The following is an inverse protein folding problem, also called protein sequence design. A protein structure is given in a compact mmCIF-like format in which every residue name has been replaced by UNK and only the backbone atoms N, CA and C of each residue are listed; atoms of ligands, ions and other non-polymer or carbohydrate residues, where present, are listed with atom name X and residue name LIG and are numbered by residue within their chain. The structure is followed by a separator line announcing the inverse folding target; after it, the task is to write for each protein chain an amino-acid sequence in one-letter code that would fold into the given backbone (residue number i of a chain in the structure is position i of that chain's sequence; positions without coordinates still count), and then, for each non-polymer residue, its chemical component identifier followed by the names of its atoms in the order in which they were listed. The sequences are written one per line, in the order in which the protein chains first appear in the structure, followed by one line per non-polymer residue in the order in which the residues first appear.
data_IF_626360818062
#
_entry.id   IF_626360818062
#
_cell.length_a   1.000
_cell.length_b   1.000
_cell.length_c   1.000
_cell.angle_alpha   90.00
_cell.angle_beta   90.00
_cell.angle_gamma   90.00
#
_symmetry.space_group_name_H-M   'P 1'
#
loop_
_entity.id
_entity.type
_entity.pdbx_description
1 polymer ?
#
# COMPACT_ATOMS: atom_id res chain seq x y z
N UNK A 1 -6.49 -14.84 -31.29
CA UNK A 1 -5.65 -13.68 -30.37
C UNK A 1 -6.23 -13.66 -29.34
N UNK A 2 -6.81 -13.94 -28.86
CA UNK A 2 -7.32 -14.57 -27.55
C UNK A 2 -6.56 -15.41 -26.80
N UNK A 3 -5.65 -16.65 -27.16
CA UNK A 3 -4.54 -17.04 -26.20
C UNK A 3 -3.56 -16.02 -26.34
N UNK A 4 -3.16 -15.17 -26.81
CA UNK A 4 -2.27 -13.48 -26.95
C UNK A 4 -2.49 -12.87 -26.17
N UNK A 5 -3.91 -12.62 -25.71
CA UNK A 5 -3.94 -11.56 -25.13
C UNK A 5 -4.48 -11.87 -23.90
N UNK A 6 -4.55 -12.47 -23.16
CA UNK A 6 -4.69 -13.23 -22.03
C UNK A 6 -3.00 -13.82 -21.51
N UNK A 7 -2.24 -14.36 -22.58
CA UNK A 7 -1.08 -13.95 -22.08
C UNK A 7 -0.29 -12.53 -21.67
N UNK A 8 -0.81 -11.73 -22.66
CA UNK A 8 0.16 -10.17 -22.56
C UNK A 8 -0.45 -9.53 -21.23
N UNK A 9 -1.44 -10.08 -20.71
CA UNK A 9 -2.11 -9.45 -19.64
C UNK A 9 -1.62 -10.23 -18.53
N UNK A 10 -1.03 -10.89 -18.33
CA UNK A 10 -0.28 -11.57 -17.38
C UNK A 10 1.11 -11.82 -17.07
N UNK A 11 1.52 -10.89 -18.10
CA UNK A 11 3.18 -10.34 -18.37
C UNK A 11 3.41 -9.34 -17.41
N UNK A 12 4.78 -9.44 -16.96
CA UNK A 12 5.55 -8.35 -16.10
C UNK A 12 5.22 -6.80 -17.38
N UNK A 13 5.18 -5.79 -16.41
CA UNK A 13 5.04 -4.71 -17.48
C UNK A 13 6.54 -4.59 -18.57
N UNK A 14 7.42 -4.47 -18.07
CA UNK A 14 8.94 -4.45 -18.71
C UNK A 14 8.95 -5.90 -19.59
N UNK A 15 8.25 -6.82 -19.73
CA UNK A 15 8.24 -8.18 -20.60
C UNK A 15 7.49 -7.55 -21.58
N UNK A 16 6.14 -7.24 -21.10
CA UNK A 16 5.18 -6.43 -22.12
C UNK A 16 5.38 -5.88 -22.91
N UNK A 17 5.96 -4.67 -22.37
CA UNK A 17 6.47 -3.27 -23.16
C UNK A 17 8.03 -3.62 -24.28
N UNK A 18 8.59 -4.79 -23.67
CA UNK A 18 9.48 -5.21 -24.70
C UNK A 18 8.86 -5.63 -25.88
N UNK A 19 7.69 -6.88 -25.58
CA UNK A 19 6.86 -7.45 -26.56
C UNK A 19 6.61 -6.78 -27.20
N UNK A 20 5.68 -5.89 -27.34
CA UNK A 20 4.62 -4.68 -27.81
C UNK A 20 5.07 -3.70 -28.46
N UNK A 21 6.94 -3.48 -28.20
CA UNK A 21 7.65 -2.78 -29.03
C UNK A 21 8.41 -3.73 -30.26
N UNK A 22 8.36 -4.88 -30.40
CA UNK A 22 8.74 -6.15 -31.12
C UNK A 22 7.64 -6.38 -32.37
N UNK A 23 6.25 -6.41 -32.08
CA UNK A 23 5.42 -7.13 -32.77
C UNK A 23 4.53 -5.58 -33.43
N UNK A 24 4.06 -6.21 -34.72
CA UNK A 24 3.57 -5.64 -35.72
C UNK A 24 2.09 -4.98 -35.34
N UNK A 25 2.07 -3.09 -35.65
CA UNK A 25 0.69 -2.67 -34.99
C UNK A 25 -0.25 -3.03 -35.03
N UNK A 26 -0.83 -3.56 -36.12
CA UNK A 26 -2.34 -4.61 -36.32
C UNK A 26 -2.33 -5.91 -35.89
N UNK A 27 -1.42 -6.19 -35.47
CA UNK A 27 -1.41 -7.45 -34.11
C UNK A 27 -1.67 -7.05 -33.15
N UNK A 28 -1.24 -5.80 -32.63
CA UNK A 28 -1.83 -5.02 -31.16
C UNK A 28 -3.24 -4.85 -31.44
N UNK A 29 -3.60 -4.11 -32.57
CA UNK A 29 -4.86 -3.76 -32.62
C UNK A 29 -5.48 -5.24 -32.59
N UNK A 30 -5.53 -6.12 -33.11
CA UNK A 30 -6.09 -7.52 -32.59
C UNK A 30 -6.03 -7.97 -31.59
N UNK A 31 -5.31 -8.08 -30.94
CA UNK A 31 -5.10 -8.63 -29.68
C UNK A 31 -5.56 -7.58 -28.49
N UNK A 32 -5.51 -6.14 -28.97
CA UNK A 32 -6.41 -5.07 -27.62
C UNK A 32 -7.93 -5.25 -28.14
N UNK A 33 -8.49 -5.31 -29.34
CA UNK A 33 -9.68 -5.85 -29.41
C UNK A 33 -10.22 -7.20 -29.11
N UNK A 34 -9.77 -8.55 -28.37
CA UNK A 34 -10.10 -9.41 -27.65
C UNK A 34 -10.22 -9.47 -26.10
N UNK A 35 -9.77 -8.04 -25.72
CA UNK A 35 -9.61 -7.87 -23.85
C UNK A 35 -10.41 -6.66 -23.72
N UNK A 36 -10.83 -7.25 -22.04
CA UNK A 36 -11.57 -6.53 -21.66
C UNK A 36 -11.45 -5.06 -21.63
N UNK A 37 -11.88 -4.16 -21.07
CA UNK A 37 -12.24 -2.80 -21.29
C UNK A 37 -11.16 -2.53 -20.36
N UNK A 38 -10.83 -2.64 -19.65
CA UNK A 38 -9.68 -2.75 -18.25
C UNK A 38 -8.49 -3.05 -18.65
N UNK A 39 -8.08 -4.26 -18.82
CA UNK A 39 -7.05 -4.85 -19.72
C UNK A 39 -6.36 -3.79 -20.86
N UNK A 40 -7.59 -3.87 -22.09
CA UNK A 40 -7.16 -2.75 -22.71
C UNK A 40 -6.80 -1.35 -22.39
N UNK A 41 -7.49 -0.92 -21.54
CA UNK A 41 -6.45 0.62 -21.00
C UNK A 41 -5.16 0.57 -20.33
N UNK A 42 -4.82 -0.56 -19.79
CA UNK A 42 -3.91 -0.54 -19.00
C UNK A 42 -2.93 -0.42 -20.07
N UNK A 43 -3.31 -1.77 -20.93
CA UNK A 43 -1.76 -1.94 -22.17
C UNK A 43 -2.06 -0.69 -23.00
N UNK A 44 -2.70 0.17 -23.61
CA UNK A 44 -3.01 1.68 -24.36
C UNK A 44 -2.65 2.38 -23.34
N UNK A 45 -2.27 2.45 -22.15
CA UNK A 45 -1.45 3.48 -21.29
C UNK A 45 -0.31 2.93 -21.44
N UNK A 46 0.32 2.19 -21.48
CA UNK A 46 2.13 1.49 -21.33
C UNK A 46 2.84 1.88 -23.09
N UNK A 47 1.45 2.08 -24.56
CA UNK A 47 2.19 2.17 -25.53
C UNK A 47 2.61 3.69 -25.69
N UNK A 48 3.80 3.84 -26.54
CA UNK A 48 3.89 4.86 -27.07
C UNK A 48 2.87 5.60 -27.82
N UNK A 49 2.74 7.19 -27.84
CA UNK A 49 1.37 7.71 -28.17
C UNK A 49 0.79 7.60 -29.31
N UNK A 50 2.03 7.34 -30.72
CA UNK A 50 1.81 7.26 -31.81
C UNK A 50 1.32 5.87 -32.33
N UNK A 51 1.40 5.18 -31.29
CA UNK A 51 0.75 3.57 -30.97
C UNK A 51 -0.33 4.16 -30.65
N UNK A 52 -0.67 4.25 -29.55
CA UNK A 52 -2.28 4.68 -28.77
C UNK A 52 -3.13 5.23 -29.75
N UNK A 53 -2.68 5.49 -30.43
CA UNK A 53 -3.61 6.23 -30.82
C UNK A 53 -4.37 5.63 -32.80
N UNK A 54 -3.01 4.91 -33.16
CA UNK A 54 -3.26 4.29 -34.17
C UNK A 54 -3.80 2.91 -33.76
N UNK A 55 -3.89 2.38 -32.35
CA UNK A 55 -5.07 1.29 -31.87
C UNK A 55 -6.08 2.25 -31.61
N UNK A 56 -6.34 2.66 -31.00
CA UNK A 56 -8.04 3.45 -30.44
C UNK A 56 -8.35 4.03 -31.67
N UNK A 57 -7.97 4.00 -33.09
CA UNK A 57 -8.51 4.28 -34.11
C UNK A 57 -8.61 3.63 -35.28
N UNK A 58 -8.19 2.21 -34.47
CA UNK A 58 -8.44 1.07 -35.50
C UNK A 58 -9.47 -0.53 -34.86
N UNK A 59 -9.51 -0.39 -33.50
CA UNK A 59 -10.41 -1.39 -32.49
C UNK A 59 -11.97 -0.98 -32.69
N UNK A 60 -12.38 -1.79 -32.26
CA UNK A 60 -14.29 -1.17 -32.54
C UNK A 60 -14.48 0.13 -31.59
N UNK A 61 -15.54 0.21 -32.49
CA UNK A 61 -16.01 2.14 -32.34
C UNK A 61 -16.55 2.12 -30.81
N UNK A 62 -17.40 1.32 -30.35
CA UNK A 62 -18.09 1.50 -28.88
C UNK A 62 -16.48 0.81 -27.90
N UNK A 63 -15.51 -0.01 -28.11
CA UNK A 63 -14.58 -0.65 -27.21
C UNK A 63 -13.95 0.98 -27.07
N UNK A 64 -13.22 1.43 -28.15
CA UNK A 64 -12.21 2.71 -28.42
C UNK A 64 -12.97 3.90 -27.64
N UNK A 65 -14.48 3.89 -27.75
CA UNK A 65 -14.99 4.82 -27.05
C UNK A 65 -14.74 5.19 -25.33
N UNK A 66 -14.99 3.53 -24.77
CA UNK A 66 -14.98 3.32 -23.22
C UNK A 66 -13.49 3.32 -22.93
N UNK A 67 -12.65 2.67 -23.31
CA UNK A 67 -11.06 3.00 -23.65
C UNK A 67 -10.79 4.00 -23.69
N UNK A 68 -10.95 4.97 -24.04
CA UNK A 68 -10.59 6.71 -24.25
C UNK A 68 -11.25 7.34 -23.02
N UNK A 69 -12.98 6.47 -21.97
CA UNK A 69 -13.45 7.05 -20.78
C UNK A 69 -12.53 6.78 -19.92
N UNK A 70 -12.06 5.36 -19.83
CA UNK A 70 -11.37 4.88 -18.40
C UNK A 70 -9.77 5.80 -18.52
N UNK A 71 -9.22 6.01 -19.76
CA UNK A 71 -8.22 6.63 -19.84
C UNK A 71 -8.08 7.80 -18.71
N UNK A 72 -9.10 8.43 -18.75
CA UNK A 72 -9.13 9.78 -17.60
C UNK A 72 -8.72 9.66 -16.82
N UNK A 73 -9.45 8.81 -15.82
CA UNK A 73 -8.94 8.23 -14.28
C UNK A 73 -7.52 7.93 -14.30
N UNK A 74 -7.25 7.89 -12.88
CA UNK A 74 -6.15 7.36 -12.59
C UNK A 74 -5.94 6.17 -12.68
N UNK A 75 -5.00 5.47 -12.86
CA UNK A 75 -4.50 4.22 -13.33
C UNK A 75 -4.80 3.53 -11.58
N UNK A 76 -4.39 3.94 -10.35
CA UNK A 76 -4.27 3.43 -8.81
C UNK A 76 -5.92 3.92 -8.52
N UNK A 77 -6.96 3.90 -9.69
CA UNK A 77 -7.94 4.84 -8.69
C UNK A 77 -9.31 3.19 -9.03
N UNK A 78 -10.40 3.47 -8.65
CA UNK A 78 -11.90 3.01 -9.28
C UNK A 78 -11.73 2.65 -10.17
N UNK A 79 -11.92 3.97 -10.81
CA UNK A 79 -12.07 3.96 -12.62
C UNK A 79 -10.58 3.74 -13.58
N UNK A 80 -9.89 3.45 -12.47
CA UNK A 80 -8.40 2.74 -13.31
C UNK A 80 -8.82 1.35 -13.52
N UNK A 81 -9.22 0.60 -12.40
CA UNK A 81 -9.66 -0.89 -12.41
C UNK A 81 -10.84 -1.40 -12.67
N UNK A 82 -11.49 -0.73 -13.53
CA UNK A 82 -12.99 -0.96 -13.93
C UNK A 82 -13.53 -1.10 -15.04
N UNK A 83 -13.90 -2.31 -15.64
CA UNK A 83 -14.63 -3.03 -16.87
C UNK A 83 -16.03 -2.35 -16.62
N UNK A 84 -16.15 -1.70 -17.93
CA UNK A 84 -17.59 -0.83 -18.72
C UNK A 84 -18.55 -2.15 -18.76
N UNK A 85 -18.02 -3.41 -18.64
CA UNK A 85 -18.09 -5.11 -19.14
C UNK A 85 -19.29 -5.11 -18.30
N UNK A 86 -20.66 -4.86 -17.97
CA UNK A 86 -21.77 -5.14 -16.90
C UNK A 86 -23.04 -5.60 -17.67
N UNK A 87 -23.49 -6.83 -17.29
CA UNK A 87 -24.88 -7.05 -17.42
C UNK A 87 -26.19 -6.17 -16.64
N UNK A 88 -26.66 -5.50 -17.05
CA UNK A 88 -28.23 -5.09 -16.27
C UNK A 88 -29.37 -5.31 -17.00
N UNK A 89 -30.67 -4.98 -16.41
CA UNK A 89 -31.70 -4.95 -16.95
C UNK A 89 -32.77 -3.91 -16.07
N UNK A 90 -33.67 -3.35 -16.49
CA UNK A 90 -34.34 -1.85 -16.03
C UNK A 90 -35.48 -2.90 -15.32
N UNK A 91 -35.69 -1.62 -14.12
CA UNK A 91 -35.94 -2.18 -12.60
C UNK A 91 -37.91 -2.62 -12.90
N UNK A 92 -38.41 -2.59 -13.76
CA UNK A 92 -39.61 -3.43 -14.59
C UNK A 92 -39.35 -4.61 -15.06
N UNK A 93 -38.23 -5.05 -15.05
CA UNK A 93 -37.95 -6.42 -15.96
C UNK A 93 -38.29 -7.63 -14.92
N UNK A 94 -38.17 -8.95 -15.64
CA UNK A 94 -38.69 -10.26 -14.96
C UNK A 94 -37.23 -11.03 -14.74
N UNK A 95 -37.54 -12.17 -13.94
CA UNK A 95 -35.92 -13.13 -13.81
C UNK A 95 -35.75 -13.66 -15.27
N UNK A 96 -36.83 -14.16 -15.78
CA UNK A 96 -36.42 -14.64 -17.44
C UNK A 96 -36.10 -13.11 -18.12
N UNK A 97 -36.46 -11.93 -18.00
CA UNK A 97 -35.57 -10.89 -19.03
C UNK A 97 -33.73 -10.83 -18.37
N UNK A 98 -33.47 -10.91 -17.31
CA UNK A 98 -32.68 -11.19 -16.76
C UNK A 98 -31.99 -12.07 -16.85
N UNK A 99 -32.27 -13.34 -17.09
CA UNK A 99 -31.55 -14.56 -17.62
C UNK A 99 -31.37 -14.60 -18.87
N UNK A 100 -32.35 -14.35 -19.78
CA UNK A 100 -32.01 -13.83 -21.33
C UNK A 100 -30.88 -12.38 -21.74
N UNK A 101 -30.43 -11.86 -20.67
CA UNK A 101 -29.49 -10.71 -21.03
C UNK A 101 -28.14 -11.76 -20.49
N UNK A 102 -28.13 -12.43 -19.37
CA UNK A 102 -26.74 -13.28 -18.39
C UNK A 102 -26.35 -14.26 -19.95
N UNK A 103 -27.74 -14.80 -20.46
CA UNK A 103 -27.21 -15.52 -21.50
C UNK A 103 -26.88 -14.77 -23.17
N UNK A 104 -27.00 -13.13 -23.63
CA UNK A 104 -26.43 -12.83 -24.31
C UNK A 104 -25.09 -12.41 -24.31
N UNK A 105 -24.97 -11.80 -22.52
CA UNK A 105 -23.61 -11.26 -23.28
C UNK A 105 -22.44 -12.34 -22.41
N UNK A 106 -23.05 -13.86 -22.16
CA UNK A 106 -22.14 -14.67 -21.76
C UNK A 106 -20.85 -15.51 -22.57
N UNK A 107 -20.79 -14.94 -23.63
CA UNK A 107 -19.82 -15.52 -24.63
C UNK A 107 -18.29 -14.05 -24.63
N UNK A 108 -19.25 -12.94 -24.20
CA UNK A 108 -18.13 -11.44 -24.29
C UNK A 108 -18.00 -10.97 -23.47
N UNK A 109 -18.55 -11.19 -21.91
CA UNK A 109 -17.80 -11.25 -20.38
C UNK A 109 -17.58 -12.69 -19.55
N UNK A 110 -15.84 -12.21 -19.55
CA UNK A 110 -15.52 -13.50 -18.83
C UNK A 110 -16.15 -14.09 -17.41
N UNK A 111 -16.75 -12.49 -16.40
CA UNK A 111 -17.55 -12.60 -15.30
C UNK A 111 -18.44 -12.11 -15.13
N UNK A 112 -19.80 -12.69 -15.19
CA UNK A 112 -21.12 -12.42 -14.85
C UNK A 112 -21.48 -12.82 -13.23
N UNK A 113 -21.25 -12.34 -11.99
CA UNK A 113 -21.38 -12.63 -11.32
C UNK A 113 -23.07 -11.83 -10.56
N UNK A 114 -23.26 -10.98 -11.01
CA UNK A 114 -24.47 -10.10 -10.92
C UNK A 114 -24.99 -9.39 -12.01
N UNK A 115 -26.41 -9.09 -11.74
CA UNK A 115 -26.99 -7.96 -12.79
C UNK A 115 -27.43 -6.96 -11.79
N UNK A 116 -26.88 -5.91 -12.62
CA UNK A 116 -27.18 -4.97 -12.41
C UNK A 116 -28.77 -4.50 -12.11
N UNK A 117 -29.56 -3.12 -11.46
CA UNK A 117 -30.52 -2.97 -12.48
C UNK A 117 -30.85 -1.40 -11.85
N UNK A 118 -31.14 -1.42 -13.02
CA UNK A 118 -30.87 0.22 -13.28
C UNK A 118 -32.12 1.15 -13.78
N UNK A 119 -32.69 2.02 -13.59
CA UNK A 119 -33.80 2.87 -13.81
C UNK A 119 -33.85 3.43 -15.59
N UNK A 120 -34.38 4.03 -16.00
CA UNK A 120 -34.46 4.40 -17.37
C UNK A 120 -33.67 5.70 -17.52
N UNK A 121 -32.89 6.11 -16.36
CA UNK A 121 -31.59 7.03 -16.29
C UNK A 121 -30.35 7.03 -16.14
N UNK A 122 -30.31 5.35 -15.85
CA UNK A 122 -28.87 4.74 -15.97
C UNK A 122 -28.61 4.57 -14.50
N UNK A 123 -29.44 5.09 -13.03
CA UNK A 123 -29.26 4.97 -12.07
C UNK A 123 -29.39 3.83 -11.88
N UNK A 124 -28.29 3.37 -11.10
CA UNK A 124 -28.28 1.94 -10.09
C UNK A 124 -28.86 2.05 -9.18
N UNK A 125 -30.29 1.21 -9.10
CA UNK A 125 -31.52 0.71 -7.95
C UNK A 125 -31.22 -0.31 -7.27
N UNK A 126 -30.46 -1.87 -7.75
CA UNK A 126 -30.49 -2.65 -7.18
C UNK A 126 -29.26 -3.94 -7.71
N UNK A 127 -28.88 -4.98 -7.11
CA UNK A 127 -28.44 -6.17 -7.78
C UNK A 127 -29.09 -7.30 -7.49
N UNK A 128 -29.12 -8.04 -8.18
CA UNK A 128 -29.25 -9.32 -8.29
C UNK A 128 -28.24 -10.79 -8.94
N UNK A 129 -27.63 -11.57 -7.96
CA UNK A 129 -26.87 -12.49 -7.91
C UNK A 129 -27.81 -13.45 -8.91
N UNK A 130 -26.74 -14.04 -9.48
CA UNK A 130 -27.33 -15.28 -10.34
C UNK A 130 -27.86 -16.38 -9.31
N UNK A 131 -27.82 -16.61 -8.63
CA UNK A 131 -28.21 -17.55 -7.40
C UNK A 131 -29.72 -17.09 -7.20
N UNK A 132 -29.97 -15.84 -6.85
CA UNK A 132 -31.42 -15.56 -6.84
C UNK A 132 -31.93 -15.70 -8.55
N UNK A 133 -31.11 -15.22 -9.52
CA UNK A 133 -32.03 -16.01 -10.83
C UNK A 133 -32.53 -17.18 -10.57
N UNK A 134 -31.47 -18.42 -10.33
CA UNK A 134 -31.94 -19.85 -10.51
C UNK A 134 -32.70 -19.80 -9.72
N UNK A 135 -33.24 -19.74 -8.66
CA UNK A 135 -34.43 -20.40 -7.59
C UNK A 135 -35.53 -19.40 -7.14
N UNK A 136 -35.92 -18.61 -8.37
CA UNK A 136 -36.83 -17.71 -8.48
C UNK A 136 -37.68 -18.21 -9.28
N UNK A 137 -39.17 -17.95 -9.33
CA UNK A 137 -39.68 -18.31 -10.59
C UNK A 137 -39.35 -16.92 -12.04
N UNK A 138 -39.02 -17.44 -13.04
CA UNK A 138 -39.23 -16.86 -14.51
C UNK A 138 -39.97 -15.41 -14.46
N UNK A 139 -41.31 -15.48 -13.98
CA UNK A 139 -42.43 -14.72 -14.16
C UNK A 139 -42.30 -13.89 -13.44
N UNK A 140 -41.33 -13.40 -12.56
CA UNK A 140 -41.23 -13.09 -10.82
C UNK A 140 -40.10 -11.87 -11.34
N UNK A 141 -40.66 -10.50 -10.61
CA UNK A 141 -40.28 -9.21 -11.03
C UNK A 141 -39.02 -8.81 -10.18
N UNK A 142 -37.79 -8.77 -10.85
CA UNK A 142 -36.35 -8.56 -10.32
C UNK A 142 -36.63 -7.51 -9.19
N UNK A 143 -37.52 -6.55 -9.14
CA UNK A 143 -37.47 -5.51 -7.91
C UNK A 143 -38.24 -5.90 -7.02
N UNK A 144 -38.85 -7.78 -6.80
CA UNK A 144 -39.28 -8.83 -5.31
C UNK A 144 -38.12 -9.38 -5.17
N UNK A 145 -36.99 -9.43 -5.56
CA UNK A 145 -35.57 -9.98 -5.45
C UNK A 145 -34.43 -9.55 -5.19
N UNK A 146 -33.91 -8.56 -5.72
CA UNK A 146 -33.07 -7.34 -5.77
C UNK A 146 -32.79 -6.84 -4.34
N UNK A 147 -31.29 -6.37 -4.03
CA UNK A 147 -30.88 -5.55 -3.25
C UNK A 147 -30.77 -4.47 -2.72
N UNK A 148 -31.35 -3.70 -2.18
CA UNK A 148 -31.17 -2.17 -2.33
C UNK A 148 -30.27 -1.72 -1.71
N UNK A 149 -29.94 -2.22 -0.50
CA UNK A 149 -28.98 -1.64 0.28
C UNK A 149 -27.65 -1.87 -0.47
N UNK A 150 -27.19 -1.25 -1.50
CA UNK A 150 -25.78 -1.12 -2.00
C UNK A 150 -25.08 -0.65 -1.60
N UNK A 151 -23.87 -1.38 -1.51
CA UNK A 151 -22.34 -1.22 -1.90
C UNK A 151 -21.61 -0.75 -3.20
N UNK A 152 -20.80 0.88 -3.42
CA UNK A 152 -20.63 1.13 -4.49
C UNK A 152 -19.37 1.73 -4.22
N UNK A 153 -18.64 1.90 -5.40
CA UNK A 153 -17.59 2.77 -5.14
C UNK A 153 -17.37 4.18 -6.07
N UNK A 154 -16.81 5.57 -5.80
CA UNK A 154 -16.82 6.61 -7.08
C UNK A 154 -15.51 6.01 -7.85
N UNK A 155 -15.51 6.50 -9.37
CA UNK A 155 -14.50 6.06 -9.56
C UNK A 155 -12.89 6.88 -9.34
N UNK A 156 -13.08 8.38 -8.78
CA UNK A 156 -11.69 8.61 -8.18
C UNK A 156 -11.60 7.90 -6.10
N UNK A 157 -12.16 6.89 -5.93
CA UNK A 157 -11.53 6.33 -5.24
C UNK A 157 -10.64 5.09 -5.15
N UNK A 158 -9.68 5.72 -4.21
CA UNK A 158 -8.59 4.92 -3.98
C UNK A 158 -8.91 3.44 -4.38
N UNK A 159 -7.66 2.61 -5.19
CA UNK A 159 -7.79 1.08 -5.17
C UNK A 159 -7.52 0.08 -4.26
N UNK A 160 -7.16 0.68 -3.54
CA UNK A 160 -6.80 0.41 -2.14
C UNK A 160 -8.06 0.43 -1.01
N UNK A 161 -8.99 1.44 -1.25
CA UNK A 161 -9.76 1.40 -0.45
C UNK A 161 -10.86 0.66 -1.16
N UNK A 162 -11.08 0.36 -2.03
CA UNK A 162 -12.25 -1.01 -3.15
C UNK A 162 -11.79 -2.14 -2.69
N UNK A 163 -9.97 -2.35 -2.73
CA UNK A 163 -9.86 -3.70 -2.19
C UNK A 163 -10.36 -3.92 -0.33
N UNK A 164 -10.23 -2.92 -0.03
CA UNK A 164 -10.72 -3.00 1.72
C UNK A 164 -12.01 -3.08 1.99
N UNK A 165 -12.94 -2.62 0.58
CA UNK A 165 -14.70 -2.67 0.79
C UNK A 165 -14.87 -4.06 0.36
N UNK A 166 -14.38 -4.51 -0.65
CA UNK A 166 -14.34 -6.13 -1.59
C UNK A 166 -14.07 -7.10 0.10
N UNK A 167 -12.88 -7.01 0.25
CA UNK A 167 -12.63 -7.96 1.28
C UNK A 167 -13.10 -7.66 2.48
N UNK A 168 -13.76 -6.75 3.28
CA UNK A 168 -14.53 -6.34 4.30
C UNK A 168 -15.42 -7.20 3.86
N UNK A 169 -16.55 -7.40 2.66
CA UNK A 169 -17.90 -7.46 2.55
C UNK A 169 -18.15 -8.47 1.85
N UNK A 170 -17.02 -9.32 1.55
CA UNK A 170 -16.80 -10.78 0.94
C UNK A 170 -17.30 -10.38 -0.38
N UNK A 171 -17.22 -9.63 -0.66
CA UNK A 171 -17.96 -8.88 -2.21
C UNK A 171 -17.14 -10.04 -3.33
N UNK A 172 -17.51 -10.06 -4.41
CA UNK A 172 -17.07 -11.13 -5.86
C UNK A 172 -16.76 -9.71 -6.89
N UNK A 173 -18.12 -8.81 -7.65
CA UNK A 173 -17.65 -7.55 -7.64
C UNK A 173 -18.16 -6.46 -6.82
N UNK A 174 -17.94 -5.03 -7.02
CA UNK A 174 -18.27 -4.36 -6.86
C UNK A 174 -18.56 -2.96 -8.10
N UNK A 175 -19.74 -2.28 -7.69
CA UNK A 175 -20.06 -1.13 -8.83
C UNK A 175 -20.08 -0.07 -8.58
N UNK A 176 -19.07 0.20 -9.29
CA UNK A 176 -18.60 1.81 -9.89
C UNK A 176 -19.87 3.08 -10.14
N UNK A 177 -19.89 4.36 -9.55
CA UNK A 177 -21.10 5.15 -10.16
C UNK A 177 -20.76 6.48 -9.79
N UNK A 178 -21.68 7.59 -10.40
CA UNK A 178 -20.83 8.60 -10.69
C UNK A 178 -21.41 8.98 -9.58
N UNK A 179 -21.80 10.90 -9.68
CA UNK A 179 -21.74 11.42 -8.50
C UNK A 179 -23.55 11.61 -8.23
N UNK A 180 -24.21 11.29 -9.43
CA UNK A 180 -25.55 10.66 -9.83
C UNK A 180 -25.98 10.09 -9.79
N UNK A 181 -25.28 8.55 -9.37
CA UNK A 181 -25.52 6.97 -8.98
C UNK A 181 -25.57 6.60 -10.53
N UNK A 182 -25.29 7.17 -11.27
CA UNK A 182 -25.04 6.58 -12.83
C UNK A 182 -24.26 4.91 -13.03
N UNK A 183 -24.71 4.13 -13.38
CA UNK A 183 -23.27 3.25 -13.28
C UNK A 183 -22.39 3.28 -14.47
N UNK A 184 -21.05 3.23 -14.07
CA UNK A 184 -20.17 3.67 -15.20
C UNK A 184 -19.31 2.33 -15.31
N UNK A 185 -19.22 1.24 -14.78
CA UNK A 185 -18.49 0.09 -14.57
C UNK A 185 -18.82 -1.15 -12.93
N UNK A 186 -17.72 -2.00 -13.22
CA UNK A 186 -17.49 -2.94 -11.93
C UNK A 186 -16.02 -3.24 -12.03
N UNK A 187 -16.02 -3.34 -10.76
CA UNK A 187 -14.54 -4.06 -10.26
C UNK A 187 -14.47 -5.42 -9.88
N UNK A 188 -13.61 -6.30 -10.50
CA UNK A 188 -14.19 -7.83 -10.14
C UNK A 188 -13.02 -8.40 -8.60
N UNK A 189 -13.15 -9.42 -8.15
CA UNK A 189 -12.05 -9.99 -7.49
C UNK A 189 -10.75 -10.29 -7.23
N UNK A 190 -11.23 -10.62 -8.52
CA UNK A 190 -9.53 -11.16 -9.68
C UNK A 190 -8.90 -10.01 -9.89
N UNK A 191 -9.28 -8.78 -10.61
CA UNK A 191 -8.19 -8.05 -10.54
C UNK A 191 -7.95 -7.43 -9.29
N UNK A 192 -8.86 -7.09 -7.64
CA UNK A 192 -8.83 -6.37 -6.36
C UNK A 192 -7.48 -7.52 -6.01
N UNK A 193 -7.24 -8.62 -6.52
CA UNK A 193 -6.29 -9.63 -6.08
C UNK A 193 -4.94 -9.57 -5.75
N UNK A 194 -5.01 -8.90 -7.64
CA UNK A 194 -3.77 -8.04 -7.49
C UNK A 194 -3.26 -6.59 -7.47
N UNK A 195 -4.85 -6.00 -7.26
CA UNK A 195 -4.30 -4.35 -6.30
C UNK A 195 -3.66 -4.91 -5.06
N UNK A 196 -4.31 -6.02 -4.22
CA UNK A 196 -3.46 -6.39 -3.17
C UNK A 196 -2.20 -6.96 -2.70
N UNK A 197 -1.83 -7.44 -4.08
CA UNK A 197 -0.17 -8.03 -3.98
C UNK A 197 0.47 -6.69 -4.51
N UNK A 198 0.09 -5.57 -5.30
CA UNK A 198 1.33 -4.31 -5.92
C UNK A 198 0.73 -3.69 -4.44
N UNK A 199 0.11 -3.46 -3.73
CA UNK A 199 0.00 -2.81 -2.34
C UNK A 199 0.56 -2.89 -1.76
N UNK A 200 1.00 -4.07 -0.96
CA UNK A 200 1.43 -5.31 -0.58
C UNK A 200 3.09 -4.86 -0.65
N UNK A 201 3.23 -4.79 -1.63
CA UNK A 201 4.80 -4.85 -2.29
C UNK A 201 4.72 -3.48 -2.25
N UNK A 202 4.29 -2.28 -2.96
CA UNK A 202 4.48 -0.68 -2.50
C UNK A 202 5.20 -0.92 -1.23
N UNK A 203 4.12 -1.05 -0.39
CA UNK A 203 4.21 -0.72 1.36
C UNK A 203 5.90 -1.24 1.58
N UNK A 204 6.15 -2.49 1.78
CA UNK A 204 7.27 -2.96 1.44
C UNK A 204 8.47 -2.18 1.42
N UNK A 205 7.88 -1.58 0.25
CA UNK A 205 9.50 -1.32 -0.46
C UNK A 205 9.28 0.05 0.11
N UNK A 206 8.25 1.01 0.29
CA UNK A 206 8.31 2.01 1.13
C UNK A 206 9.00 2.10 2.52
N UNK A 207 8.65 0.94 2.93
CA UNK A 207 9.23 0.51 4.50
C UNK A 207 10.19 0.68 4.69
N UNK A 208 11.32 0.05 3.45
CA UNK A 208 12.54 0.03 3.34
C UNK A 208 13.30 1.48 2.55
N UNK A 209 12.55 2.23 2.70
CA UNK A 209 13.19 3.67 2.02
C UNK A 209 13.17 3.39 0.60
N UNK A 210 12.60 2.90 -0.17
CA UNK A 210 12.42 3.06 -1.86
C UNK A 210 11.07 4.17 -1.88
N UNK A 211 11.17 4.75 -3.01
CA UNK A 211 10.17 5.54 -3.83
C UNK A 211 9.99 5.15 -4.70
N UNK A 212 9.81 3.75 -5.93
CA UNK A 212 9.60 3.13 -7.00
C UNK A 212 9.66 1.83 -6.64
N UNK A 213 8.89 1.39 -7.54
CA UNK A 213 8.81 -0.46 -7.92
C UNK A 213 10.32 -0.43 -8.31
N UNK A 214 10.97 -1.23 -7.93
CA UNK A 214 12.40 -1.58 -8.59
C UNK A 214 12.39 -3.55 -8.86
N UNK A 215 12.50 -3.31 -10.30
CA UNK A 215 12.58 -4.57 -10.95
C UNK A 215 14.12 -5.50 -10.88
N UNK A 216 13.69 -6.86 -10.31
CA UNK A 216 15.14 -7.40 -10.52
C UNK A 216 15.95 -7.48 -12.23
N UNK A 217 15.19 -6.82 -13.36
CA UNK A 217 15.62 -6.94 -14.65
C UNK A 217 16.26 -5.59 -14.24
N UNK A 218 15.95 -4.62 -13.60
CA UNK A 218 17.36 -3.32 -13.98
C UNK A 218 18.52 -2.74 -13.21
N UNK A 219 19.12 -2.08 -14.59
CA UNK A 219 20.71 -2.11 -14.81
C UNK A 219 20.56 -0.88 -13.31
N UNK A 220 21.85 -1.35 -12.56
CA UNK A 220 22.79 -0.64 -11.77
C UNK A 220 22.43 0.83 -11.66
N UNK A 221 22.35 1.25 -12.26
CA UNK A 221 22.33 2.68 -12.46
C UNK A 221 21.25 3.55 -12.10
N UNK A 222 20.12 3.00 -12.82
CA UNK A 222 18.80 3.09 -12.65
C UNK A 222 17.86 2.85 -10.66
N UNK A 223 18.55 1.80 -10.19
CA UNK A 223 18.11 1.34 -9.10
C UNK A 223 19.43 2.42 -8.13
N UNK A 224 20.61 2.80 -8.24
CA UNK A 224 21.53 3.62 -7.44
C UNK A 224 20.67 5.24 -7.98
N UNK A 225 20.24 5.34 -9.07
CA UNK A 225 19.23 6.81 -9.05
C UNK A 225 17.72 6.41 -8.37
N UNK A 226 17.16 5.66 -8.02
CA UNK A 226 15.83 5.66 -6.82
C UNK A 226 16.47 5.92 -5.58
N UNK A 227 17.62 4.80 -5.21
CA UNK A 227 18.37 4.64 -3.84
C UNK A 227 18.70 5.75 -3.25
N UNK A 228 19.26 6.62 -4.01
CA UNK A 228 20.65 7.73 -3.65
C UNK A 228 20.01 9.01 -2.95
N UNK A 229 19.03 9.82 -2.88
CA UNK A 229 17.93 10.17 -2.60
C UNK A 229 18.29 10.16 -0.95
N UNK A 230 17.21 9.01 -0.93
CA UNK A 230 16.86 8.54 0.43
C UNK A 230 18.04 8.08 1.56
N UNK A 231 19.72 7.23 0.83
CA UNK A 231 20.54 7.38 1.13
C UNK A 231 21.57 8.57 1.76
N UNK A 232 21.26 9.88 0.53
CA UNK A 232 21.99 11.02 1.02
C UNK A 232 21.16 11.99 2.14
N UNK A 233 19.75 11.51 2.28
CA UNK A 233 18.75 12.32 3.29
C UNK A 233 19.42 11.53 4.99
N UNK A 234 19.47 10.18 4.66
CA UNK A 234 19.95 9.23 5.49
C UNK A 234 21.46 9.66 6.53
N UNK A 235 22.58 10.00 5.54
CA UNK A 235 23.41 10.71 5.18
C UNK A 235 23.77 11.96 6.29
N UNK A 236 22.94 12.98 6.01
CA UNK A 236 23.33 13.95 5.75
C UNK A 236 22.36 14.23 7.88
N UNK A 237 21.29 13.75 7.99
CA UNK A 237 20.95 12.84 9.20
C UNK A 237 22.21 12.57 9.94
N UNK A 238 23.07 11.76 9.56
CA UNK A 238 24.56 11.08 10.53
C UNK A 238 25.24 12.21 10.60
N UNK A 239 25.42 13.35 10.02
CA UNK A 239 26.11 14.21 10.18
C UNK A 239 25.48 15.11 11.27
N UNK A 240 24.38 14.82 11.41
CA UNK A 240 24.09 15.74 12.48
C UNK A 240 24.56 14.65 13.54
N UNK A 241 24.42 13.51 13.98
CA UNK A 241 24.95 12.28 15.07
C UNK A 241 26.19 12.47 15.36
N UNK A 242 26.91 12.94 14.08
CA UNK A 242 28.03 12.98 14.65
C UNK A 242 28.53 14.37 14.85
N UNK A 243 27.52 15.62 14.77
CA UNK A 243 28.04 16.71 15.81
C UNK A 243 27.35 16.45 17.09
N UNK A 244 26.22 15.88 17.27
CA UNK A 244 26.31 15.19 19.09
C UNK A 244 27.01 14.34 19.23
N UNK A 245 27.50 13.71 18.92
CA UNK A 245 29.27 13.39 19.37
C UNK A 245 30.03 13.81 19.68
N UNK A 246 30.41 14.74 18.62
CA UNK A 246 31.48 15.89 18.77
C UNK A 246 31.49 16.73 19.83
N UNK A 247 30.13 17.05 20.40
CA UNK A 247 29.51 17.99 21.00
C UNK A 247 29.63 17.21 22.69
N UNK A 248 29.94 16.04 22.71
CA UNK A 248 30.64 15.57 24.02
C UNK A 248 31.94 14.92 23.94
N UNK A 249 32.66 14.94 22.87
CA UNK A 249 34.28 14.29 23.12
C UNK A 249 34.86 14.85 24.22
N UNK A 250 34.74 15.70 25.33
CA UNK A 250 35.36 16.21 26.56
C UNK A 250 35.17 14.95 27.54
N UNK A 251 33.27 14.49 27.39
CA UNK A 251 32.91 13.29 28.13
C UNK A 251 33.95 12.18 27.78
N UNK A 252 34.02 11.97 26.64
CA UNK A 252 34.37 10.60 25.94
C UNK A 252 35.74 10.93 26.19
N UNK A 253 36.18 11.43 25.90
CA UNK A 253 38.37 11.44 26.38
C UNK A 253 38.28 10.93 27.85
N UNK A 254 37.28 11.57 29.24
CA UNK A 254 37.37 10.65 30.44
C UNK A 254 36.64 9.21 30.50
N UNK A 255 36.03 9.10 29.16
CA UNK A 255 35.65 7.67 29.82
C UNK A 255 35.74 7.00 28.25
N UNK A 256 36.48 6.35 28.16
CA UNK A 256 36.65 5.69 26.57
C UNK A 256 35.67 5.00 26.81
N UNK A 257 35.38 3.72 27.04
CA UNK A 257 34.65 2.65 27.43
C UNK A 257 33.23 3.19 27.17
N UNK A 258 32.58 4.71 27.08
CA UNK A 258 31.53 4.88 26.58
C UNK A 258 31.84 4.79 25.19
N UNK A 259 32.19 5.24 24.57
CA UNK A 259 32.28 4.92 23.05
C UNK A 259 32.27 3.20 22.62
N UNK A 260 32.36 2.75 23.26
CA UNK A 260 32.50 1.30 22.88
C UNK A 260 31.11 0.66 22.91
N UNK A 261 30.37 1.16 23.70
CA UNK A 261 28.97 0.61 23.80
C UNK A 261 28.01 1.69 22.92
N UNK A 262 28.44 2.57 22.49
CA UNK A 262 27.47 3.26 21.17
C UNK A 262 27.37 2.75 20.54
N UNK A 263 27.33 1.31 19.60
CA UNK A 263 26.83 0.85 19.01
C UNK A 263 25.65 -0.45 19.36
N UNK A 264 25.80 -0.29 20.53
CA UNK A 264 24.92 -1.17 21.14
C UNK A 264 23.70 -0.56 21.79
N UNK A 265 23.54 0.64 21.79
CA UNK A 265 22.75 1.99 22.40
C UNK A 265 22.02 2.23 21.19
N UNK A 266 22.69 2.29 19.65
CA UNK A 266 22.07 2.91 18.60
C UNK A 266 21.46 1.62 17.80
N UNK A 267 22.02 0.35 17.87
CA UNK A 267 21.04 -0.83 17.65
C UNK A 267 19.95 -0.90 18.21
N UNK A 268 19.69 -1.05 19.65
CA UNK A 268 18.73 -1.35 20.35
C UNK A 268 17.76 -0.18 20.17
N UNK A 269 17.74 1.39 19.73
CA UNK A 269 17.33 2.20 19.92
C UNK A 269 16.54 2.31 18.25
N UNK A 270 17.44 2.10 17.48
CA UNK A 270 16.82 1.72 16.13
C UNK A 270 16.19 0.74 15.66
N UNK A 271 16.22 -0.74 16.59
CA UNK A 271 15.51 -1.85 16.41
C UNK A 271 14.01 -1.65 16.77
N UNK A 272 14.11 -1.05 18.04
CA UNK A 272 13.10 -0.77 19.00
C UNK A 272 11.84 0.47 18.44
N UNK A 273 12.50 1.31 17.87
CA UNK A 273 11.51 2.25 16.72
C UNK A 273 11.17 2.19 16.12
N UNK A 274 11.89 1.41 14.79
CA UNK A 274 11.69 0.49 13.47
C UNK A 274 10.26 -0.39 13.75
N UNK A 275 10.48 -1.31 14.77
CA UNK A 275 9.35 -2.18 15.16
C UNK A 275 7.95 -1.33 15.45
N UNK A 276 8.25 -0.43 16.30
CA UNK A 276 7.43 0.37 16.51
C UNK A 276 6.51 1.10 15.64
N UNK A 277 7.23 1.79 14.69
CA UNK A 277 6.66 2.28 13.23
C UNK A 277 6.05 1.43 12.07
N UNK A 278 6.76 0.30 12.14
CA UNK A 278 5.92 -0.72 11.61
C UNK A 278 4.94 -1.27 11.50
N UNK A 279 4.39 -1.54 13.28
CA UNK A 279 3.66 -1.93 13.52
C UNK A 279 2.04 -0.66 13.48
N UNK A 280 2.48 0.61 13.56
CA UNK A 280 1.48 1.67 13.55
C UNK A 280 1.17 2.24 12.11
N UNK A 281 2.02 1.70 11.03
CA UNK A 281 1.86 1.62 9.44
C UNK A 281 0.64 0.81 9.10
N UNK A 282 0.91 -0.48 9.66
CA UNK A 282 -0.05 -1.71 9.15
C UNK A 282 -0.94 -1.38 9.83
N UNK A 283 -1.15 -0.62 10.97
CA UNK A 283 -2.09 -0.51 11.98
C UNK A 283 -2.90 0.94 11.57
N UNK A 284 -2.73 1.39 10.32
CA UNK A 284 -3.17 2.72 10.15
C UNK A 284 -3.82 2.65 8.49
N UNK A 285 -3.34 1.61 7.94
CA UNK A 285 -3.18 0.94 6.85
C UNK A 285 -4.45 0.39 7.08
N UNK A 286 -4.74 -0.84 7.11
CA UNK A 286 -6.19 -0.95 7.75
C UNK A 286 -6.91 0.02 8.66
N UNK A 287 -8.16 0.35 8.50
CA UNK A 287 -8.97 1.26 9.00
C UNK A 287 -9.48 1.74 10.64
N UNK A 288 -8.52 0.33 11.25
CA UNK A 288 -8.65 -0.13 12.25
C UNK A 288 -8.30 1.19 13.86
N UNK A 289 -7.69 2.53 12.60
CA UNK A 289 -7.42 3.29 13.73
C UNK A 289 -8.06 4.58 13.36
N UNK A 290 -9.24 4.39 14.46
CA UNK A 290 -10.04 6.17 14.60
C UNK A 290 -8.92 6.97 15.17
N UNK A 291 -8.25 8.04 14.92
CA UNK A 291 -7.83 8.87 15.49
C UNK A 291 -8.03 8.82 17.33
N UNK A 292 -8.94 8.59 17.50
CA UNK A 292 -9.14 8.48 18.85
C UNK A 292 -8.81 7.54 19.72
N UNK A 293 -8.37 6.13 19.15
CA UNK A 293 -7.44 5.20 19.69
C UNK A 293 -5.66 5.29 19.39
N UNK A 294 -4.97 6.38 18.71
CA UNK A 294 -4.10 5.96 18.53
C UNK A 294 -3.24 6.32 19.73
N UNK A 295 -3.70 7.52 20.68
CA UNK A 295 -3.02 7.23 21.59
C UNK A 295 -3.09 5.96 22.57
N UNK A 296 -4.35 4.78 22.36
CA UNK A 296 -4.14 4.01 23.66
C UNK A 296 -2.58 2.75 22.88
N UNK A 297 -2.57 2.96 21.23
CA UNK A 297 -1.67 2.12 20.57
C UNK A 297 -0.49 2.21 21.09
N UNK A 298 -0.79 4.35 21.23
CA UNK A 298 1.10 4.37 21.69
C UNK A 298 1.32 4.35 23.02
N UNK A 299 0.58 3.93 23.82
CA UNK A 299 0.42 4.25 25.37
C UNK A 299 0.67 2.32 25.46
N UNK A 300 -0.24 1.54 24.62
CA UNK A 300 0.27 -0.17 24.63
C UNK A 300 2.08 -0.23 24.18
N UNK A 301 2.51 0.72 23.32
CA UNK A 301 3.77 0.46 22.71
C UNK A 301 4.69 0.65 23.76
N UNK A 302 4.37 2.12 24.67
CA UNK A 302 5.35 2.46 25.49
C UNK A 302 5.43 1.11 26.52
N UNK A 303 4.18 0.24 27.18
CA UNK A 303 4.38 -0.36 27.81
C UNK A 303 5.34 -1.64 27.57
N UNK A 304 5.18 -2.19 25.89
CA UNK A 304 5.85 -3.17 25.45
C UNK A 304 7.58 -2.79 25.81
N UNK A 305 7.69 -1.07 25.48
CA UNK A 305 9.60 -1.04 25.08
C UNK A 305 9.56 -1.22 26.37
N UNK A 306 9.14 -0.51 27.59
CA UNK A 306 9.64 -0.85 28.76
C UNK A 306 9.68 -2.40 29.48
N UNK A 307 8.76 -2.63 29.17
CA UNK A 307 9.23 -4.66 29.76
C UNK A 307 10.12 -4.80 28.83
N UNK A 308 10.40 -4.98 27.41
CA UNK A 308 11.50 -5.03 26.57
C UNK A 308 13.28 -4.50 26.84
N UNK A 309 12.49 -3.30 27.09
CA UNK A 309 14.04 -2.75 27.60
C UNK A 309 14.78 -3.08 29.23
N UNK A 310 13.55 -3.19 29.94
CA UNK A 310 13.90 -4.16 31.39
C UNK A 310 14.84 -5.18 31.08
N UNK A 311 14.61 -6.13 30.28
CA UNK A 311 14.95 -7.55 29.98
C UNK A 311 16.54 -6.97 29.12
N UNK A 312 16.67 -6.11 28.23
CA UNK A 312 17.62 -5.91 27.53
C UNK A 312 18.59 -5.39 28.33
N UNK A 313 17.96 -4.27 29.45
CA UNK A 313 19.30 -3.77 30.14
C UNK A 313 19.73 -4.35 31.12
N UNK A 314 18.53 -5.52 31.81
CA UNK A 314 19.55 -6.42 32.65
C UNK A 314 20.59 -7.19 32.16
N UNK A 315 20.30 -7.66 30.80
CA UNK A 315 21.33 -8.83 29.85
C UNK A 315 22.79 -8.13 30.02
N UNK A 316 22.31 -6.47 29.18
CA UNK A 316 23.43 -5.19 28.90
C UNK A 316 24.51 -5.50 30.52
N UNK A 317 23.63 -5.54 31.49
CA UNK A 317 24.10 -4.75 32.88
C UNK A 317 25.20 -6.17 33.53
N UNK A 318 24.85 -7.19 33.14
CA UNK A 318 25.56 -8.70 33.42
C UNK A 318 26.34 -9.09 32.59
N UNK A 319 26.27 -8.76 31.41
CA UNK A 319 27.02 -8.98 30.26
C UNK A 319 28.62 -7.73 30.46
N UNK A 320 28.09 -6.75 30.44
CA UNK A 320 29.13 -5.41 30.55
C UNK A 320 29.77 -5.51 32.34
N UNK A 321 29.26 -6.05 32.74
CA UNK A 321 29.83 -6.25 34.59
C UNK A 321 30.15 -7.67 34.53
N UNK A 322 30.43 -8.60 34.49
CA UNK A 322 30.52 -9.73 35.00
C UNK A 322 31.64 -10.31 33.59
N UNK A 323 31.41 -9.76 32.32
CA UNK A 323 32.11 -10.28 31.20
C UNK A 323 32.87 -9.72 30.80
N UNK A 324 32.54 -8.38 30.62
CA UNK A 324 33.84 -7.27 30.12
C UNK A 324 34.50 -6.82 31.27
N UNK A 325 33.83 -7.04 32.35
CA UNK A 325 34.45 -6.18 33.70
C UNK A 325 34.77 -5.07 33.95
N UNK A 326 33.36 -4.19 33.37
CA UNK A 326 32.89 -2.53 33.61
C UNK A 326 32.65 -2.70 34.80
N UNK A 327 33.38 -1.27 35.70
CA UNK A 327 32.77 -0.92 36.39
C UNK A 327 30.99 -1.10 36.74
N UNK A 328 30.50 -1.66 37.93
CA UNK A 328 29.31 -1.58 38.61
C UNK A 328 28.42 -0.33 38.15
N UNK A 329 29.06 0.91 38.45
CA UNK A 329 27.87 2.42 37.97
C UNK A 329 28.06 2.03 36.74
N UNK A 330 29.00 2.61 36.00
CA UNK A 330 29.10 2.35 34.58
C UNK A 330 28.11 1.40 33.95
N UNK A 331 28.10 0.15 33.90
CA UNK A 331 27.17 -0.73 33.67
C UNK A 331 25.63 -0.51 33.89
N UNK A 332 26.05 0.26 34.99
CA UNK A 332 24.25 0.41 36.03
C UNK A 332 23.46 1.60 34.75
N UNK A 333 24.28 3.01 34.86
CA UNK A 333 23.68 3.92 33.94
C UNK A 333 23.63 3.73 32.40
N UNK A 334 24.52 2.74 32.03
CA UNK A 334 24.61 2.17 30.93
C UNK A 334 23.31 1.54 30.41
N UNK A 335 22.75 0.40 31.61
CA UNK A 335 21.89 -0.56 31.11
C UNK A 335 20.66 0.54 31.45
N UNK A 336 20.35 1.39 32.78
CA UNK A 336 19.56 2.71 32.81
C UNK A 336 19.31 3.28 31.51
N UNK A 337 20.04 3.65 30.56
CA UNK A 337 20.04 4.31 29.66
C UNK A 337 19.45 3.70 28.54
N UNK A 338 19.73 2.21 28.28
CA UNK A 338 19.59 1.50 27.34
C UNK A 338 17.62 1.36 27.57
N UNK A 339 16.94 1.67 28.57
CA UNK A 339 15.78 1.49 28.93
C UNK A 339 14.57 2.85 28.77
N UNK A 340 15.86 3.82 28.59
CA UNK A 340 14.82 5.40 28.21
C UNK A 340 14.84 5.36 26.54
N UNK A 341 16.38 4.92 26.22
CA UNK A 341 16.50 4.89 25.09
C UNK A 341 15.47 4.23 23.99
N UNK A 342 14.99 2.91 24.04
CA UNK A 342 13.98 1.93 24.03
C UNK A 342 12.56 2.65 23.95
N UNK A 343 12.44 3.33 25.43
CA UNK A 343 11.11 3.90 25.26
C UNK A 343 10.77 4.55 24.61
N UNK A 344 11.82 5.51 24.62
CA UNK A 344 11.79 7.16 23.63
C UNK A 344 11.70 6.72 22.47
N UNK A 345 12.86 5.98 21.78
CA UNK A 345 12.68 5.76 20.17
C UNK A 345 11.45 4.80 19.87
N UNK A 346 10.93 4.02 20.80
CA UNK A 346 9.53 3.05 20.40
C UNK A 346 8.20 4.57 20.29
N UNK A 347 8.68 5.02 21.62
CA UNK A 347 7.40 6.29 21.20
C UNK A 347 7.96 7.11 19.90
N UNK A 348 9.01 7.97 19.35
CA UNK A 348 8.95 8.19 18.52
C UNK A 348 8.37 7.19 16.89
N UNK A 349 9.27 6.29 16.85
CA UNK A 349 8.61 5.13 15.80
C UNK A 349 7.18 5.33 15.61
N UNK A 350 6.24 4.92 16.95
CA UNK A 350 4.92 5.18 17.11
C UNK A 350 4.16 6.57 16.57
N UNK A 351 5.01 7.33 16.96
CA UNK A 351 4.23 8.67 16.56
C UNK A 351 4.19 9.22 15.41
N UNK A 352 5.60 8.92 14.49
CA UNK A 352 6.18 9.76 13.17
C UNK A 352 4.78 9.26 12.25
N UNK A 353 4.61 8.08 11.88
CA UNK A 353 3.48 7.47 11.14
C UNK A 353 1.92 8.09 11.43
N UNK A 354 1.87 8.26 12.87
CA UNK A 354 0.88 9.19 12.98
C UNK A 354 0.64 10.36 12.20
N UNK A 355 1.50 11.04 12.46
CA UNK A 355 1.88 12.51 12.09
C UNK A 355 1.74 12.41 10.99
N UNK A 356 2.31 11.92 9.67
CA UNK A 356 2.72 11.80 8.39
C UNK A 356 1.01 11.25 7.96
N UNK A 357 0.25 10.58 8.20
CA UNK A 357 -1.24 10.58 7.75
C UNK A 357 -2.12 11.32 8.00
N UNK A 358 -1.43 12.33 9.31
CA UNK A 358 -2.58 13.58 9.79
C UNK A 358 -1.97 15.06 8.83
N UNK A 359 -0.85 14.71 7.81
CA UNK A 359 -1.07 15.37 6.91
C UNK A 359 -1.17 15.01 5.46
N UNK A 360 -1.18 14.10 5.41
CA UNK A 360 -1.57 13.62 4.54
C UNK A 360 -0.79 12.97 3.33
N UNK A 361 0.65 13.01 3.95
CA UNK A 361 1.71 12.00 3.94
C UNK A 361 1.37 10.50 3.93
N UNK A 362 2.01 9.75 3.14
CA UNK A 362 2.28 8.46 3.45
C UNK A 362 2.65 7.39 4.49
N UNK A 363 2.62 7.07 5.85
CA UNK A 363 3.00 6.50 6.96
C UNK A 363 4.02 6.08 6.66
N UNK A 364 4.02 4.78 5.36
CA UNK A 364 4.96 4.13 5.42
C UNK A 364 6.86 4.47 4.89
N UNK A 365 6.42 5.83 4.19
CA UNK A 365 8.09 6.01 3.80
C UNK A 365 8.64 6.60 5.53
N UNK A 366 7.84 7.08 6.91
CA UNK A 366 8.81 7.22 7.69
C UNK A 366 9.79 6.25 8.59
N UNK A 367 9.37 5.02 8.13
CA UNK A 367 9.66 3.72 9.24
C UNK A 367 11.00 3.29 9.08
N UNK A 368 11.24 3.74 8.04
CA UNK A 368 12.91 3.99 7.36
C UNK A 368 13.78 4.78 8.03
N UNK A 369 14.51 5.52 6.67
CA UNK A 369 15.72 6.69 7.21
C UNK A 369 15.20 7.59 8.08
N UNK A 370 13.62 7.80 8.11
CA UNK A 370 13.50 9.15 9.02
C UNK A 370 13.40 8.80 11.11
N UNK A 371 12.75 7.58 11.04
CA UNK A 371 13.28 7.00 12.41
C UNK A 371 14.19 6.51 12.31
N UNK A 372 15.16 5.96 11.95
CA UNK A 372 16.74 5.90 12.36
C UNK A 372 17.41 6.65 12.57
N UNK A 373 16.95 8.21 11.76
CA UNK A 373 18.71 9.18 12.06
C UNK A 373 17.62 9.61 13.62
N UNK A 374 16.68 9.95 13.56
CA UNK A 374 15.86 10.94 14.92
C UNK A 374 16.03 9.73 15.92
N UNK A 375 16.22 8.23 16.04
CA UNK A 375 16.78 7.84 17.06
C UNK A 375 18.10 7.78 17.12
N UNK A 376 18.89 8.07 16.06
CA UNK A 376 20.60 7.95 16.38
C UNK A 376 20.74 9.28 17.20
N UNK A 377 20.21 10.32 16.69
CA UNK A 377 20.57 11.60 17.31
C UNK A 377 20.04 11.74 18.96
N UNK A 378 18.73 11.30 18.97
CA UNK A 378 17.99 11.10 20.69
C UNK A 378 19.13 9.89 21.30
N UNK A 379 19.29 9.02 20.71
CA UNK A 379 20.38 8.05 21.48
C UNK A 379 21.23 8.27 21.98
N UNK A 380 22.19 8.98 20.99
CA UNK A 380 23.37 9.52 21.73
C UNK A 380 23.17 10.71 22.34
N UNK A 381 22.34 11.76 22.25
CA UNK A 381 22.12 12.85 23.29
C UNK A 381 21.47 12.14 24.88
N UNK A 382 20.72 11.33 24.94
CA UNK A 382 20.29 10.17 26.10
C UNK A 382 21.83 9.31 26.69
N UNK A 383 21.97 9.00 26.21
CA UNK A 383 23.21 8.44 26.44
C UNK A 383 24.55 9.11 26.72
N UNK A 384 24.88 9.71 26.18
CA UNK A 384 26.24 10.42 26.73
C UNK A 384 25.88 11.49 27.26
N UNK A 385 24.55 12.47 27.48
CA UNK A 385 24.24 12.89 28.32
C UNK A 385 24.09 12.18 29.74
N UNK A 386 23.63 11.33 29.88
CA UNK A 386 23.51 10.79 31.36
C UNK A 386 24.97 9.84 31.82
N UNK A 387 25.89 10.07 30.70
CA UNK A 387 27.36 9.69 31.14
C UNK A 387 28.19 10.63 31.36
N UNK A 388 27.87 11.64 30.71
CA UNK A 388 28.63 13.26 31.46
C UNK A 388 27.57 13.64 32.78
N UNK A 389 26.39 13.59 33.00
CA UNK A 389 26.07 13.43 34.33
C UNK A 389 26.81 12.76 35.44
N UNK A 390 26.62 11.46 35.13
CA UNK A 390 27.12 10.40 36.61
C UNK A 390 28.25 10.29 36.73
N UNK A 391 29.67 11.08 35.83
CA UNK A 391 30.63 10.63 35.56
C UNK A 391 31.83 11.61 35.48
N UNK A 392 31.53 12.75 34.74
CA UNK A 392 32.34 13.50 34.71
C UNK A 392 32.18 14.98 35.25
N UNK A 393 30.78 15.50 35.40
CA UNK A 393 30.32 16.27 36.09
C UNK A 393 30.54 16.10 37.61
#
# INVERSE_FOLDING_TARGET
TEEASEVITELDENIREIILNEIDKEKIVDIIDELDTDDATDIVSDLPENIAEHVLDNIDREDSEEVKELLKYPEDSAGGIMTSDFAYVLEDATVKDAIDEVRKNADEFEHIYYIYVLKSNDELVGIVSLKKLLINSLDTKITSIMEEDLIYVKPEDDQEEVANIIEKYDLVSVPVVDDHKRMLGRITVDDVVDVIHEEATEDIQKIAGLSEEEEISDSAFHISRIRLPWLLVSLIGEMVSATVLSSFQASIEKIVAAALFIPIVMAMGGSSGQQAAIVMVRGLIKKDIWLSEGFGKILKEFRVAMLNGFICASVLFVTTHFLFKVDWSFSLVLSSSLIIIMTFATIIGATIPVIFKRFGVDPAIATGPIVATTNDIFGLLIYLSLVTLFFVT
#
